data_IF_724805353272
#
_entry.id   IF_724805353272
#
_cell.length_a   1.000
_cell.length_b   1.000
_cell.length_c   1.000
_cell.angle_alpha   90.00
_cell.angle_beta   90.00
_cell.angle_gamma   90.00
#
_symmetry.space_group_name_H-M   'P 1'
#
loop_
_entity.id
_entity.type
_entity.pdbx_description
1 polymer ?
#
# COMPACT_ATOMS: atom_id res chain seq x y z
N UNK A 1 23.89 18.05 -1.17
CA UNK A 1 22.16 18.04 -1.75
C UNK A 1 22.05 16.35 -2.24
N UNK A 2 20.99 16.03 -1.55
CA UNK A 2 20.22 15.01 -2.00
C UNK A 2 19.98 14.85 -3.35
N UNK A 3 20.49 14.30 -4.32
CA UNK A 3 20.30 13.66 -5.90
C UNK A 3 18.38 13.11 -5.03
N UNK A 4 17.16 13.83 -5.08
CA UNK A 4 15.73 13.16 -5.33
C UNK A 4 15.97 12.26 -6.37
N UNK A 5 15.74 10.91 -6.09
CA UNK A 5 15.48 9.81 -6.68
C UNK A 5 15.15 9.56 -7.72
N UNK A 6 14.80 9.15 -9.11
CA UNK A 6 13.32 8.78 -10.05
C UNK A 6 12.10 8.98 -9.18
N UNK A 7 12.08 7.71 -8.02
CA UNK A 7 10.84 6.87 -7.40
C UNK A 7 10.49 8.41 -6.35
N UNK A 8 11.07 8.75 -5.90
CA UNK A 8 10.75 10.48 -5.54
C UNK A 8 10.12 11.14 -5.55
N UNK A 9 10.75 11.36 -7.19
CA UNK A 9 9.97 12.09 -8.26
C UNK A 9 8.69 11.82 -8.90
N UNK A 10 8.28 10.17 -9.08
CA UNK A 10 7.30 9.75 -9.30
C UNK A 10 6.30 9.24 -8.37
N UNK A 11 6.47 9.29 -7.23
CA UNK A 11 5.56 9.44 -5.55
C UNK A 11 5.42 10.62 -6.01
N UNK A 12 6.14 12.12 -5.64
CA UNK A 12 5.56 13.25 -5.30
C UNK A 12 4.36 13.59 -6.62
N UNK A 13 4.89 12.96 -7.47
CA UNK A 13 4.01 13.24 -8.91
C UNK A 13 2.72 13.01 -9.07
N UNK A 14 2.65 11.26 -8.43
CA UNK A 14 1.61 10.71 -8.15
C UNK A 14 0.68 11.38 -7.18
N UNK A 15 1.26 12.08 -6.16
CA UNK A 15 0.81 12.46 -4.99
C UNK A 15 0.11 13.17 -5.10
N UNK A 16 0.25 14.67 -5.92
CA UNK A 16 -0.11 15.87 -6.89
C UNK A 16 -0.98 15.29 -8.24
N UNK A 17 -0.61 14.75 -8.84
CA UNK A 17 -1.93 14.34 -10.23
C UNK A 17 -2.79 13.80 -9.51
N UNK A 18 -2.55 12.44 -8.50
CA UNK A 18 -3.45 11.49 -7.87
C UNK A 18 -4.76 12.44 -7.01
N UNK A 19 -5.37 11.62 -6.43
CA UNK A 19 -6.73 12.03 -5.77
C UNK A 19 -6.57 13.45 -4.84
N UNK A 20 -5.28 13.84 -4.58
CA UNK A 20 -5.15 15.31 -3.75
C UNK A 20 -5.49 16.63 -4.90
N UNK A 21 -5.28 16.39 -6.06
CA UNK A 21 -5.73 17.21 -7.07
C UNK A 21 -7.03 17.43 -7.11
N UNK A 22 -7.79 16.78 -6.80
CA UNK A 22 -9.51 16.75 -6.97
C UNK A 22 -10.16 17.75 -5.60
N UNK A 23 -9.35 16.91 -4.34
CA UNK A 23 -9.57 17.77 -2.96
C UNK A 23 -9.29 18.94 -3.10
N UNK A 24 -7.90 19.31 -3.78
CA UNK A 24 -7.33 21.06 -3.43
C UNK A 24 -8.11 21.95 -4.49
N UNK A 25 -8.89 20.96 -5.75
CA UNK A 25 -9.77 22.06 -6.41
C UNK A 25 -11.00 21.89 -5.52
N UNK A 26 -12.11 20.79 -5.14
CA UNK A 26 -13.10 21.35 -3.81
C UNK A 26 -13.10 22.41 -2.73
N UNK A 27 -11.82 22.36 -2.23
CA UNK A 27 -11.76 22.90 -1.04
C UNK A 27 -11.46 24.72 -1.62
N UNK A 28 -10.75 24.76 -3.12
CA UNK A 28 -10.59 26.19 -3.91
C UNK A 28 -11.95 26.62 -4.17
N UNK A 29 -12.81 25.77 -4.52
CA UNK A 29 -14.10 25.90 -5.30
C UNK A 29 -15.29 26.46 -3.84
N UNK A 30 -15.27 25.69 -2.38
CA UNK A 30 -15.97 26.04 -1.53
C UNK A 30 -15.63 27.48 -0.86
N UNK A 31 -14.02 27.70 -0.56
CA UNK A 31 -13.43 29.38 -0.47
C UNK A 31 -14.22 30.19 -1.80
N UNK A 32 -14.08 29.71 -2.73
CA UNK A 32 -14.75 30.87 -3.62
C UNK A 32 -16.04 31.07 -3.63
N UNK A 33 -17.31 29.90 -3.18
CA UNK A 33 -18.46 30.77 -3.17
C UNK A 33 -18.47 31.06 -1.84
N UNK A 34 -18.02 30.73 -0.40
CA UNK A 34 -17.98 31.11 0.86
C UNK A 34 -17.32 32.61 0.50
N UNK A 35 -16.98 33.03 -0.14
CA UNK A 35 -16.30 34.49 -0.29
C UNK A 35 -17.61 35.30 -0.97
N UNK A 36 -17.65 34.43 -2.38
CA UNK A 36 -19.21 35.61 -2.90
C UNK A 36 -20.30 35.63 -2.61
N UNK A 37 -20.71 34.36 -1.43
CA UNK A 37 -21.59 34.97 -0.23
C UNK A 37 -21.60 35.59 0.70
N UNK A 38 -20.55 35.90 1.08
CA UNK A 38 -20.41 36.83 2.23
C UNK A 38 -20.26 38.57 1.32
N UNK A 39 -19.71 38.53 0.10
CA UNK A 39 -19.75 39.58 -0.86
C UNK A 39 -21.28 39.73 -1.40
N UNK A 40 -22.42 38.86 -1.51
CA UNK A 40 -23.65 39.29 -1.66
C UNK A 40 -24.47 40.23 -0.72
N UNK A 41 -24.38 40.30 0.39
CA UNK A 41 -25.46 40.67 1.52
C UNK A 41 -26.76 40.34 1.32
N UNK A 42 -26.77 39.36 0.60
CA UNK A 42 -28.23 38.31 -0.10
C UNK A 42 -28.65 38.03 1.36
N UNK A 43 -29.96 38.79 2.22
CA UNK A 43 -30.10 38.30 3.40
C UNK A 43 -31.40 37.46 3.45
N UNK A 44 -31.97 37.58 1.70
CA UNK A 44 -32.88 36.62 1.21
C UNK A 44 -33.06 35.00 1.21
N UNK A 45 -34.00 34.62 0.61
CA UNK A 45 -34.30 33.12 0.27
C UNK A 45 -33.11 32.66 -0.86
N UNK A 46 -32.43 33.51 -1.50
CA UNK A 46 -31.52 32.64 -2.12
C UNK A 46 -30.44 32.68 -1.59
N UNK A 47 -30.13 34.17 -0.67
CA UNK A 47 -29.19 33.80 0.33
C UNK A 47 -28.94 32.89 1.06
N UNK A 48 -30.28 32.23 1.55
CA UNK A 48 -29.98 31.31 2.55
C UNK A 48 -30.21 30.03 2.08
N UNK A 49 -30.31 29.88 0.75
CA UNK A 49 -30.23 28.67 -0.11
C UNK A 49 -28.87 29.08 -0.55
N UNK A 50 -27.75 29.56 -0.87
CA UNK A 50 -26.79 29.76 -1.12
C UNK A 50 -25.84 29.13 0.35
N UNK A 51 -26.09 29.89 1.32
CA UNK A 51 -25.63 29.21 2.42
C UNK A 51 -25.61 27.69 3.01
N UNK A 52 -27.35 27.02 1.96
CA UNK A 52 -27.52 25.84 2.69
C UNK A 52 -26.62 24.83 1.71
N UNK A 53 -25.93 25.39 0.59
CA UNK A 53 -25.76 24.96 -0.27
C UNK A 53 -24.17 24.69 -0.20
N UNK A 54 -23.48 26.00 1.11
CA UNK A 54 -22.10 25.63 1.30
C UNK A 54 -21.89 24.96 2.29
N UNK A 55 -23.32 24.78 3.41
CA UNK A 55 -23.16 23.73 4.09
C UNK A 55 -22.96 22.32 3.66
N UNK A 56 -23.43 21.91 2.56
CA UNK A 56 -23.10 20.54 1.55
C UNK A 56 -22.29 20.57 0.98
N UNK A 57 -21.23 21.61 0.46
CA UNK A 57 -20.24 21.78 0.14
C UNK A 57 -18.99 21.67 1.22
N UNK A 58 -19.28 21.74 2.66
CA UNK A 58 -18.94 21.40 3.41
C UNK A 58 -18.58 19.57 4.07
N UNK A 59 -19.82 19.27 4.23
CA UNK A 59 -20.00 17.73 4.41
C UNK A 59 -18.89 17.26 3.40
N UNK A 60 -19.31 17.54 1.99
CA UNK A 60 -18.95 16.58 0.75
C UNK A 60 -17.32 16.60 1.25
N UNK A 61 -16.67 17.88 1.42
CA UNK A 61 -15.20 18.36 1.84
C UNK A 61 -14.62 17.35 2.93
N UNK A 62 -15.84 17.35 4.26
CA UNK A 62 -14.97 16.32 5.29
C UNK A 62 -15.56 15.18 5.21
N UNK A 63 -16.20 14.05 4.66
CA UNK A 63 -16.44 13.41 3.87
C UNK A 63 -15.22 12.42 3.08
N UNK A 64 -15.13 13.58 2.35
CA UNK A 64 -13.97 12.99 1.10
C UNK A 64 -12.01 13.05 1.96
N UNK A 65 -12.00 13.97 2.91
CA UNK A 65 -10.71 13.62 4.06
C UNK A 65 -11.03 12.91 4.77
N UNK A 66 -12.08 12.05 5.02
CA UNK A 66 -12.64 10.79 5.96
C UNK A 66 -11.70 9.60 5.27
N UNK A 67 -12.80 9.78 3.74
CA UNK A 67 -12.37 8.48 2.95
C UNK A 67 -10.90 8.38 2.43
N UNK A 68 -10.42 9.58 2.33
CA UNK A 68 -8.98 9.71 2.10
C UNK A 68 -7.79 8.74 3.75
N UNK A 69 -8.44 9.92 4.75
CA UNK A 69 -7.86 8.86 5.78
C UNK A 69 -7.99 7.27 5.92
N UNK A 70 -8.91 6.90 5.43
CA UNK A 70 -9.44 5.50 5.10
C UNK A 70 -8.50 4.62 4.71
N UNK A 71 -8.50 5.23 3.61
CA UNK A 71 -7.24 4.52 2.26
C UNK A 71 -5.73 4.55 3.08
N UNK A 72 -5.33 5.87 3.30
CA UNK A 72 -4.16 5.97 3.98
C UNK A 72 -3.88 4.57 5.23
N UNK A 73 -4.84 4.48 5.73
CA UNK A 73 -4.52 3.54 6.95
C UNK A 73 -4.14 2.18 6.60
N UNK A 74 -5.52 2.09 5.57
CA UNK A 74 -5.55 0.60 4.65
C UNK A 74 -4.38 0.08 4.12
N UNK A 75 -3.98 1.26 3.17
CA UNK A 75 -2.50 1.03 2.40
C UNK A 75 -1.41 1.00 3.41
N UNK A 76 -1.33 1.78 4.72
CA UNK A 76 -0.23 1.28 5.87
C UNK A 76 -0.04 -0.02 6.07
N UNK A 77 -1.36 -0.55 6.31
CA UNK A 77 -1.69 -1.74 6.96
C UNK A 77 -1.71 -3.36 5.87
N UNK A 78 -1.97 -2.57 4.87
CA UNK A 78 -1.37 -3.69 3.40
C UNK A 78 0.14 -3.89 3.27
N UNK A 79 0.62 -2.31 3.46
CA UNK A 79 2.54 -2.53 3.08
C UNK A 79 2.85 -3.32 4.37
N UNK A 80 2.07 -3.10 5.57
CA UNK A 80 2.71 -4.16 6.58
C UNK A 80 2.99 -5.90 6.25
N UNK A 81 1.45 -6.06 6.31
CA UNK A 81 1.12 -7.46 5.84
C UNK A 81 1.94 -8.01 4.30
N UNK A 82 2.40 -7.34 3.09
CA UNK A 82 2.91 -7.47 2.31
C UNK A 82 4.67 -7.67 2.60
N UNK A 83 5.53 -7.11 3.82
CA UNK A 83 6.73 -7.37 4.27
C UNK A 83 6.52 -8.04 5.01
N UNK A 84 5.30 -8.65 5.83
CA UNK A 84 5.78 -9.77 6.23
C UNK A 84 5.24 -11.40 5.73
N UNK A 85 4.33 -11.17 4.85
CA UNK A 85 4.34 -11.95 3.60
C UNK A 85 5.96 -12.01 3.16
N UNK A 86 6.40 -11.06 2.65
CA UNK A 86 8.22 -11.16 1.84
C UNK A 86 8.79 -11.76 2.84
N UNK A 87 9.21 -11.41 4.00
CA UNK A 87 9.39 -12.39 5.30
C UNK A 87 9.27 -13.96 5.24
N UNK A 88 7.89 -14.23 5.03
CA UNK A 88 7.46 -15.58 5.05
C UNK A 88 8.25 -16.36 3.83
N UNK A 89 7.83 -16.10 2.89
CA UNK A 89 8.68 -16.44 1.76
C UNK A 89 10.03 -16.71 1.94
N UNK A 90 10.94 -15.41 1.61
CA UNK A 90 12.03 -15.79 2.52
C UNK A 90 12.30 -16.98 3.47
N UNK A 91 11.69 -17.02 4.35
CA UNK A 91 11.88 -18.15 5.32
C UNK A 91 11.80 -19.53 5.07
N UNK A 92 10.82 -20.03 3.88
CA UNK A 92 10.00 -20.48 3.47
C UNK A 92 11.30 -21.77 2.28
N UNK A 93 11.92 -20.32 1.38
CA UNK A 93 12.74 -20.58 0.21
C UNK A 93 14.22 -20.97 1.47
N UNK A 94 14.50 -20.74 2.29
CA UNK A 94 14.99 -21.22 3.18
C UNK A 94 15.56 -22.98 3.74
N UNK A 95 14.21 -22.69 4.03
CA UNK A 95 13.67 -24.01 4.62
C UNK A 95 13.83 -25.56 3.54
N UNK A 96 13.12 -24.70 2.15
CA UNK A 96 13.29 -25.60 1.28
C UNK A 96 14.88 -26.02 0.48
N UNK A 97 15.44 -24.83 0.81
CA UNK A 97 17.22 -25.25 0.34
C UNK A 97 17.79 -25.78 1.69
N UNK A 98 17.55 -26.13 2.79
CA UNK A 98 18.32 -26.74 3.77
C UNK A 98 17.60 -28.20 3.55
N UNK A 99 15.90 -28.35 3.16
CA UNK A 99 15.66 -30.06 3.15
C UNK A 99 16.26 -30.35 1.47
N UNK A 100 16.58 -29.42 0.70
CA UNK A 100 17.12 -30.32 -0.35
C UNK A 100 18.64 -30.57 -0.06
N UNK A 101 18.95 -30.09 0.46
CA UNK A 101 20.64 -30.54 1.32
C UNK A 101 20.62 -31.65 2.17
N UNK A 102 19.55 -31.74 2.64
CA UNK A 102 19.37 -32.90 3.45
C UNK A 102 19.28 -34.26 2.89
N UNK A 103 18.20 -33.99 1.69
CA UNK A 103 17.77 -35.32 0.87
C UNK A 103 19.48 -35.58 -0.01
N UNK A 104 19.61 -34.37 -0.32
CA UNK A 104 21.53 -35.20 -0.97
C UNK A 104 22.09 -35.89 -0.30
N UNK A 105 22.48 -35.70 1.20
CA UNK A 105 22.69 -36.17 1.78
C UNK A 105 22.71 -37.61 2.31
N UNK A 106 21.23 -37.67 2.67
CA UNK A 106 20.70 -38.95 2.90
C UNK A 106 20.73 -40.14 0.97
N UNK A 107 20.82 -39.26 0.04
CA UNK A 107 20.78 -40.05 -1.14
C UNK A 107 22.05 -40.66 -0.91
N UNK A 108 23.31 -39.55 -0.45
CA UNK A 108 25.12 -40.25 -0.28
C UNK A 108 25.26 -41.59 0.37
N UNK A 109 24.24 -41.36 1.73
CA UNK A 109 24.42 -42.34 2.31
C UNK A 109 23.92 -43.61 1.89
N UNK A 110 22.37 -43.24 1.81
CA UNK A 110 21.70 -44.59 1.07
C UNK A 110 22.53 -45.44 -0.41
N UNK A 111 23.12 -44.25 -0.93
CA UNK A 111 24.42 -45.02 -1.80
C UNK A 111 25.19 -45.82 -1.46
N UNK A 112 25.71 -45.46 -0.39
CA UNK A 112 26.90 -45.92 0.14
C UNK A 112 26.57 -47.27 0.76
N UNK A 113 25.44 -46.72 1.31
CA UNK A 113 25.24 -48.76 2.43
C UNK A 113 24.57 -49.48 0.89
N UNK A 114 24.11 -49.04 0.24
CA UNK A 114 23.76 -50.32 -0.95
C UNK A 114 24.86 -50.62 -1.15
N UNK A 115 25.83 -49.83 -1.84
CA UNK A 115 27.61 -50.22 -2.70
C UNK A 115 27.99 -51.20 -1.40
N UNK A 116 27.80 -51.00 -0.16
CA UNK A 116 28.54 -52.05 0.68
C UNK A 116 27.58 -53.49 0.76
N UNK A 117 26.90 -53.35 1.07
CA UNK A 117 25.57 -54.60 1.51
C UNK A 117 25.90 -55.44 -0.04
N UNK A 118 26.36 -54.87 -1.27
CA UNK A 118 26.14 -55.47 -2.20
C UNK A 118 27.55 -55.61 -2.41
N UNK A 119 28.84 -55.34 -1.56
CA UNK A 119 30.42 -55.94 -1.61
C UNK A 119 30.57 -57.21 -0.92
N UNK A 120 29.48 -57.28 0.43
CA UNK A 120 29.63 -58.11 1.41
C UNK A 120 28.91 -59.53 1.09
N UNK A 121 27.91 -59.45 -0.27
CA UNK A 121 27.06 -60.55 -0.81
C UNK A 121 28.02 -61.26 -2.03
N UNK A 122 28.80 -60.57 -2.34
CA UNK A 122 29.93 -61.22 -3.60
C UNK A 122 30.95 -61.65 -2.95
N UNK A 123 31.51 -61.67 -1.75
CA UNK A 123 32.29 -61.72 -0.77
C UNK A 123 32.00 -63.18 0.07
N UNK A 124 30.98 -63.03 0.28
CA UNK A 124 30.29 -64.63 1.16
C UNK A 124 30.83 -65.72 -0.23
#
# INVERSE_FOLDING_TARGET
>A
MSTVTDDEIIKRRLLIEGESGNDDRRITLLLKNYLRWVASDDVGEDGYEAYQALIASVYQCENAMEQSSLVIAMNYEQQKQYEDLYKEIETAIESAKNRIQQCKEDLRSAKTVRKNRRGNLVRS
#
